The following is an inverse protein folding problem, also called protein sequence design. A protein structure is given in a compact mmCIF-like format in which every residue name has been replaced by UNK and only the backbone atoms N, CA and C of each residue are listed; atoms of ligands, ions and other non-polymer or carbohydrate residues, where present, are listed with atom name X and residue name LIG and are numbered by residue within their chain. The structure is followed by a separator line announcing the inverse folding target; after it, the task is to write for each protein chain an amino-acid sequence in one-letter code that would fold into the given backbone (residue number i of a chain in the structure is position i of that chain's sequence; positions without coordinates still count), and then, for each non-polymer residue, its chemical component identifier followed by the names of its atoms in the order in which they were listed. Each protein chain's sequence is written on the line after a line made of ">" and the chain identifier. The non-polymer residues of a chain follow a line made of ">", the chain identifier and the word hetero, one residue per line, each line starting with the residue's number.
data_IF_061353961326
#
_entry.id   IF_061353961326
#
_cell.length_a   1.000
_cell.length_b   1.000
_cell.length_c   1.000
_cell.angle_alpha   90.00
_cell.angle_beta   90.00
_cell.angle_gamma   90.00
#
_symmetry.space_group_name_H-M   'P 1'
#
loop_
_entity.id
_entity.type
_entity.pdbx_description
1 polymer ?
#
# COMPACT_ATOMS: atom_id res chain seq x y z
N UNK A 1 -8.01 -4.26 13.36
CA UNK A 1 -7.53 -3.04 12.12
C UNK A 1 -8.56 -2.15 11.63
N UNK A 2 -8.72 -1.35 10.81
CA UNK A 2 -9.40 -0.32 10.61
C UNK A 2 -9.98 -0.58 9.14
N UNK A 3 -11.46 -1.16 8.57
CA UNK A 3 -11.32 -1.30 6.91
C UNK A 3 -10.76 0.10 6.73
N UNK A 4 -10.01 -0.46 5.43
CA UNK A 4 -9.61 0.76 4.62
C UNK A 4 -10.39 0.23 3.43
N UNK A 5 -10.72 1.68 2.55
CA UNK A 5 -11.19 1.74 0.91
C UNK A 5 -10.02 1.24 0.47
N UNK A 6 -8.82 1.89 0.79
CA UNK A 6 -7.97 2.01 -0.48
C UNK A 6 -6.34 1.52 0.16
N UNK A 7 -5.48 0.60 -0.16
CA UNK A 7 -4.18 0.76 -0.20
C UNK A 7 -3.30 1.36 -0.77
N UNK A 8 -2.39 1.80 -0.48
CA UNK A 8 -1.10 2.72 -1.92
C UNK A 8 -0.16 2.06 -1.21
N UNK A 9 0.61 1.46 -2.31
CA UNK A 9 2.03 0.83 -2.16
C UNK A 9 2.95 2.10 -2.95
N UNK A 10 3.79 2.71 -2.15
CA UNK A 10 4.95 3.89 -2.40
C UNK A 10 6.09 2.78 -2.66
N UNK A 11 6.74 3.20 -3.60
CA UNK A 11 8.39 2.90 -4.10
C UNK A 11 9.11 4.03 -3.95
N UNK A 12 10.41 4.57 -3.15
CA UNK A 12 11.42 5.49 -3.00
C UNK A 12 10.16 6.80 -3.03
N UNK A 13 9.26 7.16 -2.29
CA UNK A 13 7.89 8.12 -2.17
C UNK A 13 7.23 8.23 -2.62
N UNK A 14 7.23 7.44 -4.36
CA UNK A 14 6.78 7.83 -5.78
C UNK A 14 5.39 6.71 -5.56
N UNK A 15 4.27 6.77 -5.61
CA UNK A 15 3.37 5.94 -5.99
C UNK A 15 3.54 5.11 -6.80
N UNK A 16 3.17 3.44 -6.81
CA UNK A 16 3.52 2.62 -7.54
C UNK A 16 2.38 2.21 -7.42
N UNK A 17 1.46 1.39 -7.26
CA UNK A 17 -0.05 1.31 -6.84
C UNK A 17 -0.63 1.25 -6.28
N UNK A 18 -2.20 0.96 -6.59
CA UNK A 18 -3.45 1.47 -5.31
C UNK A 18 -4.06 -0.31 -5.35
N UNK A 19 -4.45 -0.77 -4.72
CA UNK A 19 -5.79 -1.48 -4.58
C UNK A 19 -7.04 -1.11 -3.68
N UNK A 20 -8.15 -1.61 -4.27
CA UNK A 20 -9.27 -1.35 -3.54
C UNK A 20 -9.14 -2.59 -1.77
N UNK A 21 -9.42 -2.00 -0.93
CA UNK A 21 -9.82 -2.96 -0.22
C UNK A 21 -11.57 -4.04 0.24
N UNK A 22 -12.18 -4.65 0.06
CA UNK A 22 -12.57 -5.79 0.45
C UNK A 22 -13.05 -5.21 2.02
N UNK A 23 -14.25 -5.12 2.50
CA UNK A 23 -14.64 -4.74 4.17
C UNK A 23 -13.72 -5.93 5.29
N UNK A 24 -14.08 -7.35 4.58
CA UNK A 24 -13.81 -8.44 4.80
C UNK A 24 -12.41 -8.80 5.17
N UNK A 25 -11.32 -7.86 4.46
CA UNK A 25 -10.29 -8.65 4.14
C UNK A 25 -9.33 -7.36 4.84
N UNK A 26 -8.54 -8.19 5.71
CA UNK A 26 -7.16 -7.01 6.56
C UNK A 26 -6.01 -6.66 5.75
N UNK A 27 -5.51 -7.59 4.48
CA UNK A 27 -4.31 -7.41 3.96
C UNK A 27 -4.77 -7.34 2.62
N UNK A 28 -3.37 -6.69 2.00
CA UNK A 28 -3.42 -6.74 0.59
C UNK A 28 -2.22 -6.88 -0.57
N UNK A 29 -2.34 -7.97 -1.30
CA UNK A 29 -1.09 -8.70 -1.80
C UNK A 29 -0.77 -7.39 -3.20
N UNK A 30 0.48 -7.13 -3.18
CA UNK A 30 1.14 -6.63 -4.41
C UNK A 30 2.14 -7.20 -5.17
N UNK A 31 1.57 -7.99 -6.21
CA UNK A 31 2.48 -8.80 -7.11
C UNK A 31 3.02 -8.12 -7.96
N UNK A 32 4.89 -8.65 -7.98
CA UNK A 32 5.78 -7.72 -8.41
C UNK A 32 6.28 -8.73 -9.79
N UNK A 33 5.72 -8.56 -11.01
CA UNK A 33 5.85 -10.00 -12.03
C UNK A 33 7.41 -9.21 -12.57
N UNK A 34 7.93 -10.00 -12.90
CA UNK A 34 9.33 -9.57 -13.60
C UNK A 34 10.44 -9.10 -13.01
N UNK A 35 10.81 -9.12 -11.56
CA UNK A 35 11.56 -8.25 -10.89
C UNK A 35 12.71 -7.28 -12.11
N UNK A 36 13.07 -6.66 -11.68
CA UNK A 36 14.22 -5.78 -13.03
C UNK A 36 15.00 -4.93 -11.07
N UNK A 37 15.63 -4.32 -11.59
CA UNK A 37 17.12 -3.64 -11.36
C UNK A 37 16.25 -2.09 -10.17
N UNK A 38 14.99 -2.06 -11.36
CA UNK A 38 14.05 -1.14 -11.09
C UNK A 38 12.96 -0.85 -9.95
N UNK A 39 13.10 -2.48 -9.67
CA UNK A 39 12.05 -2.64 -8.20
C UNK A 39 12.96 -2.93 -7.22
N UNK A 40 13.68 -2.39 -7.12
CA UNK A 40 14.94 -2.26 -6.19
C UNK A 40 14.81 -0.73 -5.51
N UNK A 41 14.44 -1.02 -3.97
CA UNK A 41 14.16 0.44 -3.33
C UNK A 41 13.56 0.20 -2.10
N UNK A 42 12.83 1.27 -1.58
CA UNK A 42 12.16 1.12 -0.06
C UNK A 42 10.51 1.28 -0.20
N UNK A 43 10.13 0.17 -0.21
CA UNK A 43 8.40 0.34 -0.06
C UNK A 43 8.22 0.61 1.23
N UNK A 44 6.97 1.28 0.79
CA UNK A 44 6.15 1.83 2.23
C UNK A 44 4.38 1.96 1.72
N UNK A 45 3.86 1.33 2.85
CA UNK A 45 2.39 1.30 2.40
C UNK A 45 1.68 2.24 3.49
N UNK A 46 0.75 2.93 2.76
CA UNK A 46 -0.64 3.47 3.45
C UNK A 46 -1.88 3.16 3.31
N UNK A 47 -2.76 3.74 3.99
CA UNK A 47 -4.70 3.36 4.22
C UNK A 47 -5.05 4.10 4.03
N UNK A 48 -6.31 4.40 3.17
CA UNK A 48 -7.02 5.47 3.43
C UNK A 48 -8.60 4.71 3.90
N UNK A 49 -8.91 5.23 4.82
CA UNK A 49 -10.26 4.44 5.61
C UNK A 49 -11.32 5.31 5.17
N UNK A 50 -12.18 3.45 4.93
CA UNK A 50 -13.40 3.64 4.42
C UNK A 50 -14.58 4.77 5.42
N UNK A 51 -14.41 4.70 6.71
CA UNK A 51 -15.16 5.31 7.72
C UNK A 51 -15.08 6.59 8.47
N UNK A 52 -13.58 6.72 8.21
CA UNK A 52 -12.99 8.32 8.55
C UNK A 52 -12.17 8.46 7.25
N UNK A 53 -12.66 9.88 6.35
CA UNK A 53 -11.73 10.12 5.26
C UNK A 53 -10.53 10.82 5.73
N UNK A 54 -9.34 10.28 5.60
CA UNK A 54 -8.13 10.47 6.19
C UNK A 54 -7.38 8.90 5.49
N UNK A 55 -5.72 9.46 4.97
CA UNK A 55 -5.00 8.84 4.71
C UNK A 55 -4.53 8.31 6.08
N UNK A 56 -4.12 7.30 6.59
CA UNK A 56 -3.75 6.85 7.57
C UNK A 56 -1.91 7.23 7.54
N UNK A 57 -0.79 7.23 8.43
CA UNK A 57 0.44 7.29 8.14
C UNK A 57 1.05 6.26 7.32
N UNK A 58 2.38 6.48 6.81
CA UNK A 58 2.71 5.60 5.80
C UNK A 58 3.43 4.25 6.77
N UNK A 59 3.52 3.20 6.68
CA UNK A 59 4.24 2.56 7.13
C UNK A 59 5.87 2.11 7.24
N UNK A 60 6.49 1.36 8.16
CA UNK A 60 7.89 1.32 8.15
C UNK A 60 8.08 1.16 7.06
N UNK A 61 9.56 1.75 6.48
CA UNK A 61 10.28 1.65 5.07
C UNK A 61 10.39 -0.11 4.81
N UNK A 62 10.73 -0.55 4.26
CA UNK A 62 11.21 -2.28 3.80
C UNK A 62 12.02 -2.16 2.17
N UNK A 63 13.24 -2.68 2.57
CA UNK A 63 13.91 -2.86 1.28
C UNK A 63 13.65 -4.42 0.49
#
# INVERSE_FOLDING_TARGET
>A
PQPAAWVELYQDGQLRSSKEMDQKQDAVEFSLAGIKKEDSGTYQCQYEGLEQPGTSEKSDPVE
#
